data_IF_192841240504
#
_entry.id   IF_192841240504
#
_cell.length_a   1.000
_cell.length_b   1.000
_cell.length_c   1.000
_cell.angle_alpha   90.00
_cell.angle_beta   90.00
_cell.angle_gamma   90.00
#
_symmetry.space_group_name_H-M   'P 1'
#
loop_
_entity.id
_entity.type
_entity.pdbx_description
1 polymer ?
#
# COMPACT_ATOMS: atom_id res chain seq x y z
N UNK A 1 6.59 61.28 -28.64
CA UNK A 1 7.55 60.12 -28.03
C UNK A 1 6.80 59.21 -27.29
N UNK A 2 5.86 58.18 -27.68
CA UNK A 2 5.45 56.97 -26.69
C UNK A 2 6.11 56.39 -26.39
N UNK A 3 6.27 56.05 -25.35
CA UNK A 3 7.17 54.92 -24.93
C UNK A 3 5.69 53.40 -24.24
N UNK A 4 6.70 52.31 -25.35
CA UNK A 4 5.85 51.21 -25.04
C UNK A 4 6.76 50.46 -23.84
N UNK A 5 5.58 50.41 -22.51
CA UNK A 5 6.30 49.46 -21.83
C UNK A 5 5.83 48.29 -22.07
N UNK A 6 6.75 47.44 -22.17
CA UNK A 6 6.83 45.93 -22.32
C UNK A 6 6.47 44.80 -21.10
N UNK A 7 5.49 44.73 -20.60
CA UNK A 7 5.06 43.94 -19.26
C UNK A 7 5.78 42.46 -19.92
N UNK A 8 6.42 42.01 -19.04
CA UNK A 8 6.91 40.37 -18.66
C UNK A 8 5.86 39.90 -18.22
N UNK A 9 5.04 38.76 -18.65
CA UNK A 9 4.21 38.14 -17.99
C UNK A 9 4.60 36.26 -17.89
N UNK A 10 4.67 36.48 -16.28
CA UNK A 10 5.35 35.39 -15.93
C UNK A 10 4.55 34.37 -16.03
N UNK A 11 4.73 32.88 -16.78
CA UNK A 11 3.64 32.38 -17.17
C UNK A 11 4.32 30.98 -15.47
N UNK A 12 3.85 31.17 -14.82
CA UNK A 12 4.09 30.16 -13.33
C UNK A 12 3.57 29.28 -13.92
N UNK A 13 4.41 27.55 -14.64
CA UNK A 13 3.56 26.62 -14.83
C UNK A 13 3.96 25.91 -13.62
N UNK A 14 2.34 25.85 -12.99
CA UNK A 14 2.68 24.92 -11.72
C UNK A 14 2.11 23.38 -12.45
N UNK A 15 3.45 22.83 -12.10
CA UNK A 15 3.29 21.28 -12.88
C UNK A 15 2.83 21.04 -11.15
N UNK A 16 1.64 20.82 -11.43
CA UNK A 16 0.71 19.37 -10.54
C UNK A 16 1.07 18.21 -10.72
N UNK A 17 1.93 17.36 -9.97
CA UNK A 17 1.54 16.11 -10.33
C UNK A 17 0.93 15.25 -9.87
N UNK A 18 0.14 15.01 -10.76
CA UNK A 18 -1.22 14.33 -10.11
C UNK A 18 -0.99 12.73 -9.55
N UNK A 19 -0.98 12.70 -8.41
CA UNK A 19 -0.70 11.33 -7.34
C UNK A 19 -1.90 10.92 -8.11
N UNK A 20 -1.42 9.65 -8.87
CA UNK A 20 -2.05 8.60 -9.46
C UNK A 20 -3.09 7.76 -8.51
N UNK A 21 -4.67 8.13 -8.80
CA UNK A 21 -5.74 7.83 -8.05
C UNK A 21 -5.87 6.41 -7.80
N UNK A 22 -5.71 6.01 -6.90
CA UNK A 22 -6.43 4.64 -6.83
C UNK A 22 -7.01 3.70 -7.86
N UNK A 23 -7.38 2.33 -7.67
CA UNK A 23 -8.30 1.80 -9.08
C UNK A 23 -9.70 2.54 -8.84
N UNK A 24 -10.03 2.99 -9.70
CA UNK A 24 -11.23 3.71 -9.29
C UNK A 24 -12.53 2.41 -8.91
N UNK A 25 -13.03 2.86 -7.51
CA UNK A 25 -14.57 1.74 -7.40
C UNK A 25 -13.75 0.77 -6.46
N UNK A 26 -12.85 0.54 -5.79
CA UNK A 26 -12.21 -0.26 -4.53
C UNK A 26 -13.11 0.25 -3.18
N UNK A 27 -13.68 -0.58 -2.51
CA UNK A 27 -13.90 0.22 -1.18
C UNK A 27 -13.10 0.43 -0.62
N UNK A 28 -13.01 1.18 0.27
CA UNK A 28 -11.78 1.80 1.02
C UNK A 28 -11.93 1.47 2.56
N UNK A 29 -10.94 1.88 3.50
CA UNK A 29 -10.74 1.21 4.63
C UNK A 29 -9.52 1.94 5.54
N UNK A 30 -9.36 1.28 6.32
CA UNK A 30 -8.54 1.68 7.29
C UNK A 30 -8.11 0.80 8.20
N UNK A 31 -6.57 0.27 8.17
CA UNK A 31 -6.00 -0.40 9.09
C UNK A 31 -5.05 0.20 10.17
N UNK A 32 -5.38 -0.25 11.04
CA UNK A 32 -4.53 0.35 12.48
C UNK A 32 -3.95 -0.49 13.06
N UNK A 33 -2.64 -0.91 12.76
CA UNK A 33 -1.54 -1.10 13.74
C UNK A 33 -1.00 -1.02 15.13
N UNK A 34 -1.33 -1.46 16.22
CA UNK A 34 -0.52 -1.31 17.55
C UNK A 34 0.78 -1.37 17.76
N UNK A 35 1.34 -0.96 17.20
CA UNK A 35 2.76 -0.94 16.99
C UNK A 35 3.85 -0.79 18.78
N UNK A 36 5.02 -0.74 18.85
CA UNK A 36 5.51 -0.98 19.83
C UNK A 36 5.89 0.82 19.91
N UNK A 37 5.93 1.43 19.15
CA UNK A 37 6.13 2.86 18.07
C UNK A 37 4.76 3.76 19.07
N UNK A 38 3.55 3.15 18.75
CA UNK A 38 2.11 3.77 19.30
C UNK A 38 1.43 3.45 17.67
N UNK A 39 0.09 3.62 18.08
CA UNK A 39 -0.26 3.21 16.38
C UNK A 39 -0.49 3.84 15.67
N UNK A 40 0.13 2.86 14.10
CA UNK A 40 -0.05 3.15 13.14
C UNK A 40 -0.79 3.13 12.21
N UNK A 41 -1.58 4.09 11.87
CA UNK A 41 -3.10 4.40 10.96
C UNK A 41 -2.81 4.18 9.25
N UNK A 42 -2.68 3.01 8.42
CA UNK A 42 -2.95 2.72 7.22
C UNK A 42 -4.02 3.19 6.58
N UNK A 43 -4.60 4.09 5.62
CA UNK A 43 -5.60 4.49 4.86
C UNK A 43 -5.56 3.10 3.41
N UNK A 44 -6.74 2.54 3.49
CA UNK A 44 -5.97 1.17 2.11
C UNK A 44 -7.09 1.08 1.50
N UNK A 45 -6.75 0.59 0.58
CA UNK A 45 -7.63 0.46 -0.52
C UNK A 45 -8.26 -1.64 -0.62
N UNK A 46 -9.18 -2.04 -0.63
CA UNK A 46 -9.52 -3.15 -0.11
C UNK A 46 -9.40 -4.33 -1.47
N UNK A 47 -8.60 -5.18 -1.60
CA UNK A 47 -8.89 -5.92 -2.58
C UNK A 47 -9.42 -7.19 -2.46
N UNK A 48 -10.52 -7.71 -2.61
CA UNK A 48 -11.46 -9.05 -1.87
C UNK A 48 -12.28 -9.83 -3.04
N UNK A 49 -11.92 -9.94 -3.92
CA UNK A 49 -12.00 -10.14 -5.27
C UNK A 49 -10.70 -10.49 -6.04
N UNK A 50 -11.22 -11.84 -6.74
CA UNK A 50 -9.68 -12.35 -7.61
C UNK A 50 -9.03 -11.00 -8.70
N UNK A 51 -9.84 -10.50 -9.13
CA UNK A 51 -9.55 -9.68 -10.18
C UNK A 51 -9.00 -8.06 -9.34
N UNK A 52 -9.40 -7.91 -8.77
CA UNK A 52 -8.41 -6.57 -7.63
C UNK A 52 -7.41 -7.04 -7.04
N UNK A 53 -7.43 -8.29 -6.44
CA UNK A 53 -6.38 -9.32 -6.04
C UNK A 53 -5.14 -9.91 -6.86
N UNK A 54 -5.21 -9.99 -8.15
CA UNK A 54 -4.48 -10.33 -9.07
C UNK A 54 -3.73 -9.06 -9.50
N UNK A 55 -4.57 -7.75 -9.56
CA UNK A 55 -4.15 -6.37 -10.60
C UNK A 55 -3.28 -5.80 -9.01
N UNK A 56 -3.54 -5.73 -7.63
CA UNK A 56 -3.29 -5.17 -6.64
C UNK A 56 -2.37 -4.31 -6.64
N UNK A 57 -1.39 -3.45 -6.78
CA UNK A 57 -0.43 -1.99 -7.00
C UNK A 57 0.00 -2.18 -8.07
N UNK A 58 -0.20 -2.73 -9.19
CA UNK A 58 -0.06 -2.58 -10.27
C UNK A 58 0.35 -1.51 -10.94
N UNK A 59 1.65 -0.89 -11.66
CA UNK A 59 1.48 0.16 -12.71
C UNK A 59 1.64 1.92 -11.86
N UNK A 60 1.10 1.36 -10.45
CA UNK A 60 1.34 3.03 -9.70
C UNK A 60 2.88 3.18 -9.57
N UNK A 61 3.43 4.37 -9.98
CA UNK A 61 4.53 5.27 -9.69
C UNK A 61 4.48 5.72 -8.29
N UNK A 62 3.77 5.73 -7.49
CA UNK A 62 3.91 6.00 -6.18
C UNK A 62 2.62 5.95 -5.47
N UNK A 63 3.12 5.83 -3.92
CA UNK A 63 2.20 5.44 -2.79
C UNK A 63 2.38 6.29 -1.76
N UNK A 64 1.35 7.42 -1.55
CA UNK A 64 1.22 8.19 -0.42
C UNK A 64 2.14 7.44 1.00
N UNK A 65 2.55 8.40 1.66
CA UNK A 65 2.46 7.62 3.10
C UNK A 65 1.28 7.11 4.09
N UNK A 66 1.08 6.39 4.66
CA UNK A 66 0.11 6.03 5.55
C UNK A 66 -1.24 5.53 4.78
N UNK A 67 -0.65 5.26 3.31
CA UNK A 67 -1.83 4.85 2.80
C UNK A 67 -0.82 3.13 1.79
N UNK A 68 -1.71 2.46 1.62
CA UNK A 68 -1.69 0.82 1.41
C UNK A 68 -3.01 0.62 0.53
N UNK A 69 -2.60 -1.17 0.25
CA UNK A 69 -3.81 -2.14 0.00
C UNK A 69 -4.34 -3.09 0.90
N UNK A 70 -5.26 -3.61 1.09
CA UNK A 70 -5.67 -4.36 1.93
C UNK A 70 -6.40 -5.65 1.12
N UNK A 71 -5.39 -6.91 0.95
CA UNK A 71 -5.68 -8.20 0.58
C UNK A 71 -6.44 -9.16 1.10
N UNK A 72 -8.32 -8.89 0.92
CA UNK A 72 -8.74 -10.39 2.45
C UNK A 72 -9.18 -11.61 1.12
N UNK A 73 -8.50 -12.70 2.17
CA UNK A 73 -9.24 -13.88 1.54
C UNK A 73 -10.26 -14.05 2.51
N UNK A 74 -10.72 -15.20 1.59
CA UNK A 74 -11.94 -16.16 2.06
C UNK A 74 -11.75 -16.91 3.08
N UNK A 75 -10.02 -17.67 3.15
CA UNK A 75 -10.01 -18.41 4.11
C UNK A 75 -8.56 -18.22 4.36
N UNK A 76 -7.99 -18.93 5.64
CA UNK A 76 -6.64 -18.88 6.16
C UNK A 76 -5.62 -19.84 5.36
N UNK A 77 -4.63 -19.40 4.81
CA UNK A 77 -4.01 -20.56 3.94
C UNK A 77 -2.36 -19.86 4.14
N UNK A 78 -1.58 -20.53 3.23
CA UNK A 78 -0.26 -19.95 2.86
C UNK A 78 -0.65 -18.83 1.47
N UNK A 79 0.10 -17.56 1.70
CA UNK A 79 -0.01 -16.68 0.65
C UNK A 79 1.51 -16.50 -0.30
N UNK A 80 1.43 -16.49 -1.53
CA UNK A 80 2.44 -16.02 -2.22
C UNK A 80 2.11 -14.62 -3.05
N UNK A 81 3.02 -14.01 -2.96
CA UNK A 81 2.90 -12.25 -3.84
C UNK A 81 4.36 -12.51 -4.85
N UNK A 82 3.78 -11.34 -5.98
CA UNK A 82 5.07 -11.41 -6.89
C UNK A 82 4.91 -9.74 -6.87
N UNK A 83 6.07 -8.79 -7.48
CA UNK A 83 6.18 -7.79 -7.48
C UNK A 83 5.83 -7.40 -9.15
N UNK A 84 5.41 -8.46 -9.87
CA UNK A 84 5.16 -8.54 -11.40
C UNK A 84 4.24 -6.90 -11.67
N UNK A 85 5.14 -5.95 -12.76
CA UNK A 85 4.25 -4.90 -13.44
C UNK A 85 4.21 -4.19 -12.18
N UNK A 86 4.76 -4.13 -11.01
CA UNK A 86 4.59 -3.14 -9.40
C UNK A 86 6.05 -2.34 -10.18
N UNK A 87 5.96 -1.16 -9.50
CA UNK A 87 6.82 -0.40 -10.84
C UNK A 87 7.79 0.60 -8.66
N UNK A 88 7.05 0.39 -7.91
CA UNK A 88 7.49 0.80 -6.62
C UNK A 88 7.94 -0.15 -5.50
N UNK A 89 9.27 -0.05 -4.84
CA UNK A 89 9.57 -1.37 -3.74
C UNK A 89 8.08 -1.14 -2.34
N UNK A 90 7.60 -2.25 -2.12
CA UNK A 90 7.00 -2.89 -1.24
C UNK A 90 7.18 -3.34 -0.24
N UNK A 91 6.36 -3.17 1.24
CA UNK A 91 6.94 -3.60 2.28
C UNK A 91 5.09 -4.73 2.34
N UNK A 92 5.36 -5.93 2.34
CA UNK A 92 4.01 -6.99 2.19
C UNK A 92 3.92 -7.32 3.90
N UNK A 93 3.34 -7.25 4.58
CA UNK A 93 2.96 -7.27 6.08
C UNK A 93 1.34 -8.54 6.33
N UNK A 94 1.95 -9.49 6.67
CA UNK A 94 0.75 -11.10 6.31
C UNK A 94 0.25 -10.74 7.96
N UNK A 95 -1.06 -11.09 7.80
CA UNK A 95 -1.77 -11.02 9.47
C UNK A 95 -2.97 -12.51 8.92
N UNK A 96 -2.76 -13.51 10.50
CA UNK A 96 -3.45 -14.28 10.54
C UNK A 96 -5.00 -13.71 10.58
N UNK A 97 -5.72 -14.46 10.56
CA UNK A 97 -7.58 -14.64 11.30
C UNK A 97 -7.60 -13.47 12.26
N UNK A 98 -6.63 -13.42 13.14
CA UNK A 98 -7.36 -12.81 14.69
C UNK A 98 -6.33 -11.39 14.06
N UNK A 99 -6.04 -11.48 13.00
CA UNK A 99 -5.05 -9.78 12.39
C UNK A 99 -3.77 -9.71 13.25
N UNK A 100 -2.87 -10.61 13.76
CA UNK A 100 -1.97 -10.74 14.15
C UNK A 100 -0.97 -10.37 13.21
N UNK A 101 0.35 -9.56 13.26
CA UNK A 101 1.12 -9.87 12.26
C UNK A 101 1.79 -11.27 11.88
N UNK A 102 2.14 -11.91 11.06
CA UNK A 102 2.31 -13.47 11.27
C UNK A 102 4.20 -13.20 10.54
N UNK A 103 4.37 -12.15 9.84
CA UNK A 103 5.68 -12.06 8.89
C UNK A 103 5.80 -10.62 7.99
N UNK A 104 6.68 -10.12 7.24
CA UNK A 104 6.75 -9.18 6.75
C UNK A 104 7.72 -9.31 5.47
N UNK A 105 7.80 -9.49 4.72
CA UNK A 105 8.51 -9.20 3.07
C UNK A 105 8.52 -7.56 3.79
N UNK A 106 10.20 -7.19 3.75
CA UNK A 106 10.10 -5.87 3.53
C UNK A 106 11.11 -5.46 1.61
N UNK A 107 10.52 -4.39 1.75
CA UNK A 107 11.46 -3.79 0.72
C UNK A 107 11.70 -4.36 -0.91
N UNK A 108 10.35 -5.87 -1.17
CA UNK A 108 10.25 -6.24 -1.83
C UNK A 108 10.56 -5.45 -3.69
N UNK A 109 11.70 -6.07 -4.14
CA UNK A 109 12.01 -5.59 -5.37
C UNK A 109 11.07 -5.14 -6.61
N UNK A 110 11.29 -4.63 -6.88
CA UNK A 110 10.00 -3.91 -7.90
C UNK A 110 10.48 -4.82 -9.22
N UNK A 111 9.29 -5.07 -10.19
CA UNK A 111 9.45 -5.65 -11.44
C UNK A 111 10.00 -7.22 -11.72
N UNK A 112 10.06 -7.96 -9.99
CA UNK A 112 10.36 -9.16 -10.10
C UNK A 112 9.11 -10.03 -10.10
N UNK A 113 9.31 -11.22 -10.62
CA UNK A 113 8.47 -12.46 -10.69
C UNK A 113 8.66 -13.93 -9.58
N UNK A 114 9.72 -12.96 -8.86
CA UNK A 114 10.04 -14.07 -7.69
C UNK A 114 9.16 -13.96 -6.54
N UNK A 115 8.45 -14.88 -6.04
CA UNK A 115 7.19 -15.27 -5.18
C UNK A 115 8.14 -14.96 -3.94
N UNK A 116 7.27 -14.12 -3.06
CA UNK A 116 7.18 -13.45 -1.98
C UNK A 116 6.33 -14.16 -0.92
N UNK A 117 6.62 -14.65 0.09
CA UNK A 117 6.20 -15.60 1.34
C UNK A 117 6.98 -15.44 2.50
N UNK A 118 6.19 -15.50 3.51
CA UNK A 118 6.55 -15.62 4.86
C UNK A 118 6.77 -17.18 5.33
N UNK A 119 6.03 -18.01 4.67
CA UNK A 119 5.93 -19.81 5.34
C UNK A 119 4.85 -19.79 6.03
N UNK A 120 3.97 -19.08 6.43
CA UNK A 120 3.00 -19.08 7.24
C UNK A 120 1.46 -19.27 7.22
N UNK A 121 0.52 -19.33 7.41
CA UNK A 121 -1.07 -19.25 7.05
C UNK A 121 -0.89 -17.72 7.37
N UNK A 122 -2.04 -17.46 6.49
CA UNK A 122 -2.67 -15.64 6.51
C UNK A 122 -3.75 -15.62 5.77
N UNK A 123 -4.51 -14.81 6.49
CA UNK A 123 -5.80 -14.31 6.17
C UNK A 123 -5.88 -13.07 4.94
N UNK A 124 -5.21 -12.09 5.54
CA UNK A 124 -5.01 -10.92 5.63
C UNK A 124 -3.25 -10.68 5.01
N UNK A 125 -2.86 -9.79 4.10
CA UNK A 125 -2.46 -8.87 3.76
C UNK A 125 -1.99 -7.30 3.25
N UNK A 126 -1.31 -6.73 4.08
CA UNK A 126 -1.55 -5.42 3.64
C UNK A 126 0.06 -5.03 2.87
N UNK A 127 -0.22 -4.73 1.92
CA UNK A 127 1.04 -3.57 1.23
C UNK A 127 1.26 -2.19 1.47
N UNK A 128 2.29 -1.95 1.65
CA UNK A 128 2.66 -0.48 1.50
C UNK A 128 3.72 0.33 1.13
N UNK A 129 4.05 1.56 1.22
CA UNK A 129 5.40 1.74 0.60
C UNK A 129 6.85 1.09 1.38
N UNK A 130 7.50 0.49 0.49
CA UNK A 130 8.97 -0.37 0.98
C UNK A 130 9.47 0.43 2.14
N UNK A 131 9.77 0.36 3.33
CA UNK A 131 10.23 0.63 4.85
C UNK A 131 9.20 1.23 5.27
N UNK A 132 7.91 1.17 5.60
CA UNK A 132 6.98 2.09 6.15
C UNK A 132 6.68 0.82 7.62
N UNK A 133 6.85 -0.39 7.51
CA UNK A 133 7.05 -1.27 8.16
C UNK A 133 8.33 -1.19 9.24
N UNK A 134 9.21 -1.27 8.66
CA UNK A 134 9.91 -1.44 9.77
C UNK A 134 10.25 0.14 10.46
N UNK A 135 9.85 1.68 9.71
CA UNK A 135 9.77 2.80 10.68
C UNK A 135 8.58 2.49 11.46
N UNK A 136 7.43 2.35 11.24
CA UNK A 136 6.72 1.87 12.29
C UNK A 136 6.57 0.51 13.37
N UNK A 137 7.85 0.09 13.07
CA UNK A 137 8.12 -0.97 13.92
C UNK A 137 6.35 -2.46 14.05
N UNK A 138 5.86 -2.24 12.57
CA UNK A 138 5.39 -3.29 12.47
C UNK A 138 5.82 -4.70 12.02
N UNK A 139 6.12 -5.27 12.99
CA UNK A 139 6.99 -6.61 13.15
C UNK A 139 5.71 -7.97 13.45
N UNK A 140 5.88 -8.70 13.30
CA UNK A 140 5.24 -10.24 14.02
C UNK A 140 5.07 -10.17 15.08
N UNK A 141 3.72 -10.32 15.77
CA UNK A 141 3.45 -10.16 16.60
C UNK A 141 2.23 -9.05 16.89
N UNK A 142 2.28 -8.05 16.11
CA UNK A 142 1.93 -6.83 15.96
C UNK A 142 0.51 -6.88 15.92
N UNK A 143 -0.69 -6.72 16.28
CA UNK A 143 -2.31 -6.73 16.00
C UNK A 143 -2.36 -5.14 15.59
N UNK A 144 -3.62 -5.80 14.58
CA UNK A 144 -4.60 -4.52 13.29
C UNK A 144 -5.68 -4.97 13.84
N UNK A 145 -6.15 -3.49 13.70
CA UNK A 145 -7.61 -3.29 14.10
C UNK A 145 -8.13 -2.75 12.53
N UNK A 146 -9.51 -3.35 12.16
CA UNK A 146 -9.99 -2.96 11.14
C UNK A 146 -10.71 -2.09 11.06
N UNK A 147 -11.20 -1.03 10.28
CA UNK A 147 -12.44 0.05 10.37
C UNK A 147 -12.65 0.19 9.05
N UNK A 148 -14.01 0.31 8.68
CA UNK A 148 -15.00 0.00 7.87
C UNK A 148 -13.89 -0.81 6.63
N UNK A 149 -13.99 -1.70 6.91
CA UNK A 149 -13.87 -2.85 6.24
C UNK A 149 -14.71 -4.16 6.12
N UNK A 150 -15.52 -4.33 4.94
CA UNK A 150 -16.29 -5.47 4.75
C UNK A 150 -15.76 -6.93 4.55
N UNK A 151 -15.60 -8.15 5.04
CA UNK A 151 -15.13 -9.37 5.63
C UNK A 151 -15.86 -10.14 4.76
#
# INVERSE_FOLDING_TARGET
MRRIVAGLMCVAACHGEAAEKGVPGLPQGVVRFETARGPWVVKVEIAADDASRARGLMFRRSLEPDHGMLFVFADTGERSFWMHNTLIALDMIFLDETRAVVGVVANATPQTDTPRTVGKPSRYVVEVAGGEAAAHAAGPGTRAVFIDVAE
#
